data_IF_332188637416
#
_entry.id   IF_332188637416
#
_cell.length_a   1.000
_cell.length_b   1.000
_cell.length_c   1.000
_cell.angle_alpha   90.00
_cell.angle_beta   90.00
_cell.angle_gamma   90.00
#
_symmetry.space_group_name_H-M   'P 1'
#
loop_
_entity.id
_entity.type
_entity.pdbx_description
1 polymer ?
#
# COMPACT_ATOMS: atom_id res chain seq x y z
N UNK A 1 3.61 25.51 -9.63
CA UNK A 1 4.18 24.75 -10.48
C UNK A 1 3.42 23.62 -10.97
N UNK A 2 3.80 23.45 -12.29
CA UNK A 2 2.53 22.98 -13.16
C UNK A 2 2.46 21.29 -12.37
N UNK A 3 1.34 20.98 -12.32
CA UNK A 3 0.60 19.49 -12.23
C UNK A 3 1.64 18.83 -13.29
N UNK A 4 2.33 17.86 -13.34
CA UNK A 4 2.18 16.53 -14.63
C UNK A 4 0.93 16.13 -14.35
N UNK A 5 0.06 15.68 -15.74
CA UNK A 5 -1.04 15.30 -16.29
C UNK A 5 -0.93 14.39 -16.15
N UNK A 6 -1.58 13.21 -15.50
CA UNK A 6 -1.48 12.01 -15.46
C UNK A 6 -1.85 11.05 -16.58
N UNK A 7 -0.83 10.27 -16.96
CA UNK A 7 -0.79 9.97 -18.39
C UNK A 7 -2.02 8.39 -17.82
N UNK A 8 -3.31 8.65 -18.81
CA UNK A 8 -4.32 7.71 -18.30
C UNK A 8 -4.26 6.80 -19.58
N UNK A 9 -4.61 5.83 -19.43
CA UNK A 9 -4.70 4.92 -20.31
C UNK A 9 -5.99 5.26 -21.38
N UNK A 10 -6.27 5.32 -22.07
CA UNK A 10 -7.91 5.93 -23.08
C UNK A 10 -9.21 5.40 -22.61
N UNK A 11 -8.93 4.61 -21.68
CA UNK A 11 -10.31 3.78 -20.74
C UNK A 11 -10.15 3.89 -19.48
N UNK A 12 -9.41 5.30 -18.69
CA UNK A 12 -9.56 5.70 -17.66
C UNK A 12 -10.20 7.13 -18.01
N UNK A 13 -11.28 7.52 -17.26
CA UNK A 13 -11.92 9.10 -17.75
C UNK A 13 -11.43 9.99 -16.84
N UNK A 14 -10.92 9.21 -15.42
CA UNK A 14 -10.61 10.05 -14.14
C UNK A 14 -10.50 9.33 -12.72
N UNK A 15 -9.42 9.67 -11.68
CA UNK A 15 -9.02 9.83 -10.96
C UNK A 15 -9.76 10.34 -9.57
N UNK A 16 -10.32 9.30 -8.62
CA UNK A 16 -10.90 10.12 -7.74
C UNK A 16 -9.50 9.84 -6.41
N UNK A 17 -9.84 10.74 -6.36
CA UNK A 17 -8.15 11.82 -5.47
C UNK A 17 -8.89 11.35 -3.88
N UNK A 18 -7.49 12.16 -2.67
CA UNK A 18 -7.76 12.04 -1.33
C UNK A 18 -8.62 12.96 -1.19
N UNK A 19 -8.37 14.82 -2.16
CA UNK A 19 -9.38 15.69 -2.25
C UNK A 19 -10.49 15.38 -2.25
N UNK A 20 -11.49 14.16 -3.26
CA UNK A 20 -12.22 14.07 -2.82
C UNK A 20 -12.90 13.35 -1.97
N UNK A 21 -12.10 12.06 -1.32
CA UNK A 21 -12.25 11.34 -0.53
C UNK A 21 -12.33 11.43 0.97
N UNK A 22 -11.51 12.35 1.18
CA UNK A 22 -11.35 13.16 2.58
C UNK A 22 -12.84 13.53 3.13
N UNK A 23 -13.64 14.02 2.06
CA UNK A 23 -15.40 13.85 3.16
C UNK A 23 -16.02 13.06 3.42
N UNK A 24 -15.48 11.43 3.43
CA UNK A 24 -16.07 10.64 3.48
C UNK A 24 -15.56 9.43 4.41
N UNK A 25 -16.35 9.01 5.05
CA UNK A 25 -15.70 7.32 5.51
C UNK A 25 -15.95 6.52 3.90
N UNK A 26 -14.90 6.06 3.78
CA UNK A 26 -14.64 5.44 2.53
C UNK A 26 -14.44 3.70 2.69
N UNK A 27 -15.44 2.67 2.40
CA UNK A 27 -15.72 1.38 2.34
C UNK A 27 -15.31 1.12 1.11
N UNK A 28 -14.48 0.24 0.87
CA UNK A 28 -13.91 -0.43 -0.75
C UNK A 28 -14.69 -2.04 0.37
N UNK A 29 -15.02 -2.43 -0.86
CA UNK A 29 -15.70 -4.40 -0.46
C UNK A 29 -15.07 -4.78 -2.18
N UNK A 30 -13.89 -5.28 -2.11
CA UNK A 30 -13.51 -6.08 -2.87
C UNK A 30 -14.46 -7.79 -3.40
N UNK A 31 -14.86 -8.29 -2.56
CA UNK A 31 -15.70 -8.96 -2.37
C UNK A 31 -17.08 -8.89 -3.12
N UNK A 32 -17.49 -8.25 -3.01
CA UNK A 32 -19.14 -7.26 -3.37
C UNK A 32 -18.47 -6.52 -4.33
N UNK A 33 -17.47 -6.23 -4.80
CA UNK A 33 -17.16 -4.93 -5.84
C UNK A 33 -17.82 -3.84 -5.84
N UNK A 34 -17.96 -2.86 -4.64
CA UNK A 34 -18.40 -1.75 -3.85
C UNK A 34 -17.34 -0.83 -3.79
N UNK A 35 -18.30 0.10 -4.02
CA UNK A 35 -17.27 1.29 -3.25
C UNK A 35 -18.22 2.07 -2.33
N UNK A 36 -18.39 2.62 -0.99
CA UNK A 36 -19.47 2.89 -0.31
C UNK A 36 -18.93 4.24 0.60
N UNK A 37 -19.42 5.52 0.30
CA UNK A 37 -19.18 6.86 0.82
C UNK A 37 -20.21 7.07 1.84
N UNK A 38 -19.71 7.00 2.81
CA UNK A 38 -20.37 7.25 4.35
C UNK A 38 -20.36 8.54 4.57
N UNK A 39 -21.39 9.48 5.29
CA UNK A 39 -21.12 10.78 5.39
C UNK A 39 -19.87 10.55 6.51
N UNK A 40 -18.99 12.05 6.56
CA UNK A 40 -17.86 12.09 7.76
C UNK A 40 -18.27 11.91 9.31
N UNK A 41 -18.16 11.11 9.96
CA UNK A 41 -18.17 11.05 11.17
C UNK A 41 -19.18 9.61 11.02
N UNK A 42 -19.57 8.95 10.58
CA UNK A 42 -20.22 7.51 10.67
C UNK A 42 -19.84 6.55 11.15
N UNK A 43 -19.50 6.04 11.81
CA UNK A 43 -18.85 4.98 12.89
C UNK A 43 -18.91 3.44 12.15
N UNK A 44 -17.36 3.27 11.91
CA UNK A 44 -16.85 2.03 11.26
C UNK A 44 -17.74 0.62 11.96
N UNK A 45 -17.29 -0.02 11.20
CA UNK A 45 -18.00 -1.53 11.48
C UNK A 45 -17.56 -2.30 12.56
N UNK A 46 -18.21 -2.69 13.59
CA UNK A 46 -17.74 -2.65 15.03
C UNK A 46 -16.32 -3.74 15.01
N UNK A 47 -16.95 -4.75 13.84
CA UNK A 47 -15.62 -6.32 14.23
C UNK A 47 -14.27 -6.07 13.32
N UNK A 48 -14.13 -4.44 13.12
CA UNK A 48 -12.70 -4.46 12.40
C UNK A 48 -11.53 -4.12 13.30
N UNK A 49 -10.71 -4.31 13.08
CA UNK A 49 -9.57 -4.17 13.53
C UNK A 49 -8.69 -3.05 13.33
N UNK A 50 -8.61 -1.52 14.37
CA UNK A 50 -8.33 -0.36 14.09
C UNK A 50 -6.47 -0.40 13.59
N UNK A 51 -6.28 0.32 13.02
CA UNK A 51 -5.17 1.45 12.36
C UNK A 51 -4.84 2.58 12.30
N UNK A 52 -4.19 3.20 13.30
CA UNK A 52 -3.86 4.55 13.35
C UNK A 52 -3.00 4.48 12.01
N UNK A 53 -3.56 5.67 10.93
CA UNK A 53 -2.88 6.05 10.15
C UNK A 53 -2.65 7.49 10.22
N UNK A 54 -1.93 8.30 9.01
CA UNK A 54 -1.01 9.25 8.96
C UNK A 54 -1.17 10.12 7.80
N UNK A 55 -1.35 11.77 8.25
CA UNK A 55 -1.35 12.00 7.00
C UNK A 55 0.04 13.42 7.04
N UNK A 56 0.56 12.81 4.99
CA UNK A 56 1.60 14.30 4.80
C UNK A 56 1.45 14.88 4.45
N UNK A 57 1.07 16.16 4.04
CA UNK A 57 0.63 17.51 3.23
C UNK A 57 2.62 18.33 3.06
N UNK A 58 2.34 18.61 1.86
CA UNK A 58 1.73 18.30 0.86
C UNK A 58 2.35 16.99 0.34
N UNK A 59 2.09 15.93 -0.51
CA UNK A 59 1.32 16.15 -1.37
C UNK A 59 -0.28 15.75 -1.40
N UNK A 60 -0.52 15.47 0.00
CA UNK A 60 -1.52 14.97 0.74
C UNK A 60 -2.02 13.26 0.52
N UNK A 61 -1.19 12.65 0.95
CA UNK A 61 -1.18 11.10 1.26
C UNK A 61 -1.16 10.46 2.32
N UNK A 62 -1.96 9.22 2.68
CA UNK A 62 -2.83 8.90 4.13
C UNK A 62 -1.63 7.20 4.04
N UNK A 63 -0.76 7.05 5.09
CA UNK A 63 -0.45 6.11 5.33
C UNK A 63 -0.84 4.99 7.03
N UNK A 64 -0.41 4.04 6.64
CA UNK A 64 -0.42 3.07 7.76
C UNK A 64 0.78 1.99 8.13
N UNK A 65 0.99 2.08 8.87
CA UNK A 65 1.94 1.26 9.12
C UNK A 65 1.64 -0.67 9.16
N UNK A 66 2.52 -0.72 8.26
CA UNK A 66 2.60 -2.55 7.72
C UNK A 66 3.66 -3.71 8.31
N UNK A 67 2.98 -4.35 8.46
CA UNK A 67 4.72 -5.61 8.80
C UNK A 67 4.73 -6.34 7.69
N UNK A 68 5.73 -6.86 7.48
CA UNK A 68 6.27 -7.36 6.05
C UNK A 68 7.11 -8.44 6.78
N UNK A 69 6.79 -9.72 6.09
CA UNK A 69 7.87 -10.71 6.42
C UNK A 69 7.89 -12.04 5.81
N UNK A 70 8.91 -12.54 5.91
CA UNK A 70 9.50 -13.79 4.50
C UNK A 70 9.93 -15.27 5.09
N UNK A 71 8.95 -15.34 4.76
CA UNK A 71 8.67 -17.21 5.33
C UNK A 71 8.37 -17.00 7.07
N UNK A 72 8.75 -17.34 7.50
CA UNK A 72 9.10 -17.74 9.42
C UNK A 72 9.73 -16.13 10.14
N UNK A 73 10.14 -15.30 9.22
CA UNK A 73 10.59 -14.38 9.80
C UNK A 73 9.87 -12.88 9.44
N UNK A 74 9.93 -12.53 10.73
CA UNK A 74 9.37 -11.07 10.56
C UNK A 74 9.97 -9.72 10.87
N UNK A 75 9.63 -8.82 9.55
CA UNK A 75 10.76 -7.36 9.79
C UNK A 75 10.92 -7.36 10.97
N UNK A 76 12.10 -5.96 11.26
CA UNK A 76 12.74 -5.06 12.75
C UNK A 76 11.98 -4.52 13.17
N UNK A 77 11.19 -3.78 12.18
CA UNK A 77 10.20 -2.66 12.47
C UNK A 77 8.95 -2.83 11.01
N UNK A 78 7.76 -2.07 11.41
CA UNK A 78 6.75 -1.82 10.61
C UNK A 78 7.24 -0.90 9.09
N UNK A 79 7.16 -0.97 8.15
CA UNK A 79 7.01 -0.67 6.89
C UNK A 79 5.46 0.97 6.81
N UNK A 80 5.99 2.04 6.52
CA UNK A 80 4.74 3.24 6.16
C UNK A 80 4.62 2.81 4.83
N UNK A 81 2.98 2.57 4.76
CA UNK A 81 2.59 2.37 3.58
C UNK A 81 1.75 3.13 2.92
N UNK A 82 1.46 4.13 1.74
CA UNK A 82 0.65 4.17 1.02
C UNK A 82 -0.18 3.78 0.24
N UNK A 83 -1.94 3.75 1.48
CA UNK A 83 -2.58 2.65 0.29
C UNK A 83 -2.88 3.16 -0.67
N UNK A 84 -2.91 2.77 -1.73
CA UNK A 84 -2.68 3.06 -3.41
C UNK A 84 -3.91 2.59 -4.30
N UNK A 85 -5.00 2.41 -4.28
CA UNK A 85 -6.17 1.06 -4.83
C UNK A 85 -5.65 2.06 -6.60
N UNK A 86 -5.13 3.07 -6.82
CA UNK A 86 -4.90 2.91 -8.82
C UNK A 86 -3.61 2.33 -8.94
N UNK A 87 -2.98 1.60 -8.26
CA UNK A 87 -1.47 0.97 -8.72
C UNK A 87 -1.94 -0.18 -8.20
N UNK A 88 -1.89 -1.35 -9.44
CA UNK A 88 -1.87 -2.41 -9.23
C UNK A 88 -0.90 -3.44 -8.94
N UNK A 89 0.46 -2.85 -8.38
CA UNK A 89 1.38 -3.41 -7.59
C UNK A 89 1.90 -2.92 -6.41
N UNK A 90 2.35 -3.69 -5.44
CA UNK A 90 2.69 -3.03 -4.36
C UNK A 90 4.56 -2.94 -4.29
N UNK A 91 5.07 -2.01 -4.46
CA UNK A 91 6.00 -1.83 -3.94
C UNK A 91 7.29 -1.03 -3.09
N UNK A 92 8.05 -1.83 -2.80
CA UNK A 92 8.81 -1.27 -1.66
C UNK A 92 10.36 -0.68 -1.62
N UNK A 93 11.02 0.37 -1.04
CA UNK A 93 11.91 0.60 -1.25
C UNK A 93 12.98 0.08 -0.42
N UNK A 94 14.18 0.21 -0.91
CA UNK A 94 15.37 -0.90 0.38
C UNK A 94 15.29 -0.74 1.18
N UNK A 95 15.14 0.49 2.21
CA UNK A 95 14.76 0.38 3.43
C UNK A 95 14.09 -0.45 3.78
N UNK A 96 13.09 -0.44 3.51
CA UNK A 96 11.69 -1.20 4.10
C UNK A 96 12.39 -3.06 3.65
N UNK A 97 13.12 -3.53 2.57
CA UNK A 97 13.56 -4.30 2.33
C UNK A 97 14.93 -4.86 3.50
N UNK A 98 15.75 -3.82 4.12
CA UNK A 98 16.16 -3.98 4.95
C UNK A 98 15.74 -4.45 6.27
N UNK A 99 14.54 -4.26 6.43
CA UNK A 99 13.74 -4.59 7.76
C UNK A 99 13.29 -6.36 7.76
N UNK A 100 13.52 -6.44 6.41
CA UNK A 100 13.85 -8.03 6.20
C UNK A 100 15.01 -8.89 6.36
N UNK A 101 16.10 -8.04 6.57
CA UNK A 101 17.43 -8.61 6.44
C UNK A 101 17.64 -8.93 4.71
N UNK A 102 17.05 -7.87 3.72
CA UNK A 102 17.06 -8.40 2.57
C UNK A 102 18.12 -7.06 1.92
N UNK A 103 19.26 -7.28 1.58
CA UNK A 103 20.38 -6.20 0.81
C UNK A 103 20.36 -6.87 -0.49
N UNK A 104 20.96 -5.50 -1.96
CA UNK A 104 20.72 -6.39 -3.16
C UNK A 104 21.63 -7.18 -3.23
N UNK A 105 21.59 -7.94 -4.23
CA UNK A 105 21.94 -9.68 -4.66
C UNK A 105 21.52 -10.67 -3.24
N UNK A 106 20.72 -10.31 -2.45
CA UNK A 106 20.10 -11.57 -1.75
C UNK A 106 19.29 -12.67 -2.54
N UNK A 107 19.81 -14.44 -2.06
CA UNK A 107 18.77 -15.17 -2.76
C UNK A 107 17.78 -14.99 -2.80
N UNK A 108 16.69 -13.96 -1.58
CA UNK A 108 15.42 -13.79 -2.08
C UNK A 108 14.41 -13.04 -3.19
N UNK A 109 15.88 -12.66 -3.74
CA UNK A 109 15.00 -11.81 -4.31
C UNK A 109 15.30 -12.09 -5.99
N UNK A 110 14.51 -12.39 -6.65
CA UNK A 110 13.48 -12.35 -8.22
C UNK A 110 14.09 -11.35 -9.11
N UNK A 111 14.21 -11.68 -9.95
CA UNK A 111 13.82 -11.15 -11.73
C UNK A 111 13.38 -11.70 -12.83
N UNK A 112 11.56 -11.27 -12.04
CA UNK A 112 10.84 -11.71 -12.83
C UNK A 112 10.16 -11.02 -14.25
N UNK A 113 11.46 -10.21 -14.89
CA UNK A 113 11.18 -9.48 -15.89
C UNK A 113 10.13 -8.54 -15.60
N UNK A 114 9.84 -7.78 -14.56
CA UNK A 114 8.80 -6.64 -14.29
C UNK A 114 9.70 -5.38 -14.86
N UNK A 115 9.52 -4.42 -15.21
CA UNK A 115 9.84 -3.08 -15.48
C UNK A 115 8.88 -2.17 -15.32
N UNK A 116 8.88 -1.15 -14.54
CA UNK A 116 8.43 0.07 -14.40
C UNK A 116 8.72 1.15 -15.24
N UNK A 117 7.40 2.08 -15.64
CA UNK A 117 8.42 3.27 -15.87
C UNK A 117 8.34 4.26 -15.55
N UNK A 118 9.84 4.34 -15.07
CA UNK A 118 10.87 5.86 -15.06
C UNK A 118 10.20 7.33 -15.18
N UNK A 119 10.69 8.34 -14.45
CA UNK A 119 10.19 9.63 -14.46
C UNK A 119 10.87 9.88 -16.19
N UNK A 120 12.13 9.32 -17.08
CA UNK A 120 11.94 10.08 -17.97
C UNK A 120 11.95 8.94 -19.05
N UNK A 121 11.58 7.96 -19.00
CA UNK A 121 10.91 6.76 -20.32
C UNK A 121 11.92 5.76 -20.04
N UNK A 122 13.27 6.03 -18.99
CA UNK A 122 13.74 4.99 -18.88
C UNK A 122 13.31 3.88 -18.07
N UNK A 123 13.01 2.27 -18.36
CA UNK A 123 12.70 1.21 -17.28
C UNK A 123 13.44 1.34 -15.98
N UNK A 124 12.51 1.57 -15.06
CA UNK A 124 13.18 1.08 -14.27
C UNK A 124 13.35 -0.41 -13.65
N UNK A 125 14.43 -1.35 -13.38
CA UNK A 125 14.22 -2.71 -13.24
C UNK A 125 13.88 -2.59 -12.25
N UNK A 126 13.24 -3.78 -11.52
CA UNK A 126 12.75 -3.70 -9.97
C UNK A 126 13.33 -5.15 -9.59
N UNK A 127 13.28 -5.49 -9.01
CA UNK A 127 13.83 -7.34 -7.95
C UNK A 127 12.01 -7.42 -7.24
N UNK A 128 11.78 -8.58 -7.01
CA UNK A 128 11.10 -9.13 -6.46
C UNK A 128 11.20 -10.13 -5.41
N UNK A 129 10.26 -10.06 -3.95
CA UNK A 129 10.73 -10.81 -3.37
C UNK A 129 9.07 -11.53 -3.12
N UNK A 130 9.30 -12.99 -2.52
CA UNK A 130 7.59 -13.55 -2.07
C UNK A 130 7.66 -12.95 -0.44
N UNK A 131 6.79 -11.92 0.04
CA UNK A 131 6.77 -11.33 0.92
C UNK A 131 5.19 -11.50 1.45
N UNK A 132 5.00 -11.94 2.74
CA UNK A 132 3.75 -12.00 3.66
C UNK A 132 3.95 -10.39 4.37
N UNK A 133 2.09 -9.76 4.38
CA UNK A 133 1.86 -8.28 4.70
C UNK A 133 0.50 -8.57 6.22
N UNK A 134 1.10 -7.77 7.05
CA UNK A 134 0.57 -7.74 8.04
C UNK A 134 -0.14 -6.51 9.03
N UNK A 135 -1.75 -6.31 9.14
CA UNK A 135 -2.59 -5.56 8.96
C UNK A 135 -2.86 -5.01 10.27
N UNK A 136 -2.26 -4.17 10.92
CA UNK A 136 -2.58 -4.31 12.37
C UNK A 136 -2.42 -5.43 13.37
N UNK A 137 -3.06 -6.16 14.37
CA UNK A 137 -2.87 -6.88 15.39
C UNK A 137 -2.86 -8.56 15.08
N UNK A 138 -3.96 -8.70 14.15
CA UNK A 138 -4.73 -10.00 13.60
C UNK A 138 -5.19 -10.09 12.00
N UNK A 139 -4.34 -9.06 11.33
CA UNK A 139 -4.64 -9.21 9.85
C UNK A 139 -3.45 -9.36 9.07
N UNK A 140 -3.20 -10.83 8.79
CA UNK A 140 -2.23 -11.34 8.17
C UNK A 140 -3.10 -11.31 6.51
N UNK A 141 -1.97 -11.35 5.31
CA UNK A 141 -2.84 -11.60 4.17
C UNK A 141 -1.51 -12.83 3.59
N UNK A 142 -1.85 -13.04 2.37
CA UNK A 142 -0.93 -14.42 1.78
C UNK A 142 0.36 -13.61 1.88
N UNK A 143 1.45 -14.84 1.54
CA UNK A 143 2.55 -14.15 0.53
C UNK A 143 2.42 -13.73 -0.87
N UNK A 144 2.67 -12.77 -0.89
CA UNK A 144 2.85 -12.17 -2.42
C UNK A 144 4.11 -11.72 -3.33
N UNK A 145 4.30 -11.49 -4.26
CA UNK A 145 5.51 -10.76 -4.46
C UNK A 145 5.48 -9.45 -4.80
N UNK A 146 6.66 -9.04 -3.75
CA UNK A 146 6.40 -7.54 -3.97
C UNK A 146 7.57 -7.09 -4.38
N UNK A 147 7.47 -5.86 -5.03
CA UNK A 147 8.73 -5.07 -5.83
C UNK A 147 9.51 -4.20 -5.05
N UNK A 148 11.11 -4.53 -5.46
CA UNK A 148 11.99 -3.87 -4.37
C UNK A 148 13.21 -2.91 -5.70
N UNK A 149 12.23 -1.56 -5.28
CA UNK A 149 12.95 -0.53 -5.80
C UNK A 149 12.68 1.17 -5.43
N UNK A 150 14.05 2.03 -5.45
CA UNK A 150 14.47 3.30 -5.04
C UNK A 150 13.28 3.37 -6.20
N UNK A 151 11.88 4.03 -6.36
CA UNK A 151 11.13 4.57 -6.93
C UNK A 151 11.12 6.24 -7.39
N UNK A 152 11.02 6.96 -8.37
CA UNK A 152 11.28 8.80 -8.38
C UNK A 152 10.20 9.21 -7.28
N UNK A 153 9.11 8.74 -7.58
CA UNK A 153 8.31 8.88 -6.90
C UNK A 153 8.38 8.77 -5.58
N UNK A 154 9.19 8.02 -4.66
CA UNK A 154 9.40 8.45 -3.01
C UNK A 154 9.98 9.97 -2.77
N UNK A 155 11.34 10.13 -3.60
CA UNK A 155 12.20 11.40 -3.54
C UNK A 155 11.15 12.62 -4.00
N UNK A 156 9.71 12.58 -4.44
CA UNK A 156 9.23 13.63 -4.81
C UNK A 156 7.86 13.90 -3.72
N UNK A 157 7.62 12.16 -2.61
CA UNK A 157 7.24 12.40 -1.82
C UNK A 157 7.88 12.77 -0.47
N UNK A 158 9.24 13.43 -0.84
CA UNK A 158 10.10 13.55 0.45
C UNK A 158 10.34 12.23 1.48
N UNK A 159 10.35 11.24 0.75
CA UNK A 159 11.10 10.17 1.41
C UNK A 159 11.78 9.62 1.16
N UNK A 160 13.07 9.48 1.45
CA UNK A 160 14.32 9.44 1.12
C UNK A 160 15.66 8.97 1.79
N UNK A 161 14.93 8.46 3.28
CA UNK A 161 15.75 7.43 4.04
C UNK A 161 15.02 7.11 5.01
N UNK A 162 13.87 6.36 5.01
CA UNK A 162 13.27 5.82 6.19
C UNK A 162 12.12 4.49 5.07
N UNK A 163 11.85 3.22 5.53
CA UNK A 163 11.44 2.20 5.43
C UNK A 163 9.70 2.51 5.01
N UNK A 164 9.49 2.14 3.59
CA UNK A 164 8.69 2.91 2.72
C UNK A 164 8.00 2.05 1.95
N UNK A 165 6.72 1.81 1.54
CA UNK A 165 5.85 1.39 0.67
C UNK A 165 4.93 1.70 -0.27
N UNK A 166 4.50 1.85 -1.73
CA UNK A 166 3.04 1.43 -1.88
C UNK A 166 2.23 0.66 -1.94
N UNK A 167 1.41 1.07 -1.30
CA UNK A 167 0.46 -0.17 -1.34
C UNK A 167 -0.37 -0.61 -2.62
N UNK A 168 0.03 -2.04 -3.11
CA UNK A 168 -1.33 -1.80 -4.75
C UNK A 168 -2.21 -3.07 -4.67
N UNK A 169 -3.15 -3.16 -5.03
CA UNK A 169 -4.31 -3.99 -4.96
C UNK A 169 -3.97 -5.36 -4.94
N UNK A 170 -3.00 -5.69 -5.54
CA UNK A 170 -2.50 -7.17 -5.22
C UNK A 170 -2.06 -7.47 -3.59
N UNK A 171 -1.86 -6.70 -3.15
CA UNK A 171 -2.10 -6.62 -1.13
C UNK A 171 -3.64 -6.44 -0.80
N UNK A 172 -4.09 -5.13 -1.46
CA UNK A 172 -5.14 -4.65 -0.73
C UNK A 172 -6.43 -5.54 -0.84
N UNK A 173 -6.36 -6.05 -2.09
CA UNK A 173 -7.78 -6.97 -2.30
C UNK A 173 -7.76 -7.90 -1.70
N UNK A 174 -6.35 -8.58 -1.07
CA UNK A 174 -6.81 -9.98 -0.11
C UNK A 174 -7.25 -9.42 1.76
N UNK A 175 -7.60 -8.50 1.38
CA UNK A 175 -8.36 -8.23 2.83
C UNK A 175 -9.60 -8.32 2.35
N UNK A 176 -10.18 -8.24 1.11
CA UNK A 176 -11.54 -8.55 1.36
C UNK A 176 -12.64 -7.37 1.40
N UNK A 177 -12.27 -6.59 1.86
CA UNK A 177 -12.79 -5.11 2.71
C UNK A 177 -12.02 -4.51 3.48
N UNK A 178 -12.14 -3.25 3.24
CA UNK A 178 -11.68 -2.33 4.24
C UNK A 178 -12.27 -0.88 4.58
N UNK A 179 -12.08 -0.32 5.35
CA UNK A 179 -12.61 0.95 5.63
C UNK A 179 -11.47 2.07 6.03
N UNK A 180 -11.56 3.45 5.52
CA UNK A 180 -10.60 4.66 5.66
C UNK A 180 -11.33 5.78 5.98
N UNK A 181 -11.06 6.53 6.32
CA UNK A 181 -10.64 7.62 7.00
C UNK A 181 -10.11 8.59 7.40
N UNK A 182 -9.42 9.32 6.33
CA UNK A 182 -8.13 10.40 6.06
C UNK A 182 -8.39 11.61 7.41
N UNK A 183 -9.56 12.35 7.53
CA UNK A 183 -10.03 12.85 8.55
C UNK A 183 -10.02 12.13 9.81
N UNK A 184 -10.31 11.15 10.30
CA UNK A 184 -9.83 10.45 11.88
C UNK A 184 -8.77 9.89 11.84
N UNK A 185 -7.84 10.24 10.53
CA UNK A 185 -6.62 8.88 10.24
C UNK A 185 -6.78 7.60 10.57
N UNK A 186 -7.80 6.87 10.07
CA UNK A 186 -7.70 5.48 10.53
C UNK A 186 -7.99 4.94 8.69
N UNK A 187 -7.48 3.18 9.73
CA UNK A 187 -8.60 2.33 8.70
C UNK A 187 -8.52 1.09 9.63
N UNK A 188 -9.29 0.64 9.05
CA UNK A 188 -10.45 -0.37 9.75
C UNK A 188 -10.21 -1.60 8.34
N UNK A 189 -9.70 -2.93 9.29
CA UNK A 189 -9.27 -3.95 8.19
C UNK A 189 -10.52 -5.41 9.01
N UNK A 190 -10.49 -5.98 8.36
CA UNK A 190 -11.18 -7.41 8.91
C UNK A 190 -9.91 -8.15 9.63
N UNK A 191 -10.93 -8.72 11.09
CA UNK A 191 -9.68 -9.42 11.52
C UNK A 191 -9.72 -10.69 10.74
N UNK A 192 -8.50 -11.07 10.91
CA UNK A 192 -8.26 -12.46 10.32
C UNK A 192 -8.70 -13.67 10.64
N UNK A 193 -10.10 -14.43 9.86
CA UNK A 193 -10.34 -15.96 10.51
C UNK A 193 -9.43 -16.70 10.42
N UNK A 194 -9.32 -17.00 11.29
CA UNK A 194 -8.28 -18.01 11.64
C UNK A 194 -7.72 -19.00 10.45
N UNK A 195 -7.11 -18.89 9.07
CA UNK A 195 -6.96 -19.81 7.85
C UNK A 195 -7.96 -21.16 8.53
N UNK A 196 -8.58 -21.67 8.22
CA UNK A 196 -9.25 -22.75 8.51
C UNK A 196 -8.13 -23.74 7.44
N UNK A 197 -7.35 -24.69 8.10
CA UNK A 197 -6.00 -25.66 7.62
C UNK A 197 -6.35 -26.27 6.20
#
# INVERSE_FOLDING_TARGET
>A
IGAIPPVFSPSVQGILGLDFLSNFLVEFDYTALKLVLRPKGFAPAADLDVMEGSMKYPPGLFYVDVWLSVGETEGTAPVKAIVDTGASRTIMNWDAAATLGIEPGSALLEDRGLQLAGQNGQPLQVKEVLAGSRFGPNTAVRPTYLSVADIPGFAAFGITSEPFMLLGTDVIEQLGSFQMSTAAQKMWVPRSTEASD
#
